data_IF_584969389420
#
_entry.id   IF_584969389420
#
_cell.length_a   1.000
_cell.length_b   1.000
_cell.length_c   1.000
_cell.angle_alpha   90.00
_cell.angle_beta   90.00
_cell.angle_gamma   90.00
#
_symmetry.space_group_name_H-M   'P 1'
#
loop_
_entity.id
_entity.type
_entity.pdbx_description
1 polymer ?
#
# COMPACT_ATOMS: atom_id res chain seq x y z
N UNK A 1 -1.11 -15.93 9.69
CA UNK A 1 0.61 -15.47 9.51
C UNK A 1 0.44 -13.90 10.38
N UNK A 2 1.22 -13.47 11.64
CA UNK A 2 1.59 -12.67 12.39
C UNK A 2 2.30 -11.74 11.71
N UNK A 3 3.12 -10.69 12.40
CA UNK A 3 4.32 -9.98 12.45
C UNK A 3 5.49 -10.53 12.92
N UNK A 4 5.47 -11.35 13.55
CA UNK A 4 6.29 -12.07 14.43
C UNK A 4 7.15 -13.16 13.29
N UNK A 5 6.27 -13.99 12.35
CA UNK A 5 6.73 -14.58 11.38
C UNK A 5 6.96 -13.79 10.51
N UNK A 6 6.58 -12.66 9.92
CA UNK A 6 6.71 -12.03 8.67
C UNK A 6 8.34 -11.53 9.28
N UNK A 7 8.64 -11.04 10.66
CA UNK A 7 9.70 -9.84 10.47
C UNK A 7 10.56 -11.29 10.66
N UNK A 8 10.61 -12.98 10.86
CA UNK A 8 11.86 -13.60 10.44
C UNK A 8 11.95 -13.97 9.50
N UNK A 9 11.17 -13.30 8.65
CA UNK A 9 11.14 -13.73 7.20
C UNK A 9 11.87 -12.54 6.57
N UNK A 10 11.84 -11.21 7.04
CA UNK A 10 12.03 -9.72 6.15
C UNK A 10 13.45 -10.11 6.68
N UNK A 11 14.33 -10.55 7.97
CA UNK A 11 15.31 -10.13 8.34
C UNK A 11 16.57 -11.19 7.38
N UNK A 12 15.96 -12.61 7.46
CA UNK A 12 16.61 -13.66 6.50
C UNK A 12 16.53 -12.83 5.47
N UNK A 13 15.92 -12.44 4.19
CA UNK A 13 15.95 -12.20 3.37
C UNK A 13 16.62 -10.73 3.46
N UNK A 14 16.45 -9.50 3.64
CA UNK A 14 17.07 -8.21 4.03
C UNK A 14 18.75 -8.66 4.18
N UNK A 15 18.64 -10.05 5.06
CA UNK A 15 19.81 -10.25 5.42
C UNK A 15 21.19 -10.64 3.80
N UNK A 16 20.19 -11.58 3.19
CA UNK A 16 20.98 -11.61 2.10
C UNK A 16 20.82 -10.71 0.81
N UNK A 17 20.13 -9.49 1.08
CA UNK A 17 19.94 -8.66 -0.13
C UNK A 17 21.45 -7.72 -0.86
N UNK A 18 21.89 -7.77 -1.64
CA UNK A 18 22.91 -6.77 -2.31
C UNK A 18 22.15 -5.41 -2.15
N UNK A 19 23.25 -4.17 -1.89
CA UNK A 19 23.23 -2.80 -1.42
C UNK A 19 21.87 -2.34 -2.20
N UNK A 20 21.80 -2.44 -3.78
CA UNK A 20 21.37 -2.21 -4.99
C UNK A 20 20.05 -2.70 -4.71
N UNK A 21 19.82 -3.50 -4.08
CA UNK A 21 17.87 -4.02 -3.83
C UNK A 21 17.84 -3.40 -3.03
N UNK A 22 18.41 -3.20 -1.69
CA UNK A 22 18.15 -2.62 -0.35
C UNK A 22 17.43 -1.23 -0.57
N UNK A 23 17.94 -0.65 -1.96
CA UNK A 23 17.46 1.09 -2.60
C UNK A 23 16.79 0.64 -2.79
N UNK A 24 15.79 -0.39 -3.42
CA UNK A 24 14.77 -0.53 -4.52
C UNK A 24 15.22 -0.56 -5.75
N UNK A 25 16.36 -0.16 -6.43
CA UNK A 25 17.11 0.02 -7.48
C UNK A 25 16.63 -1.05 -8.76
N UNK A 26 16.29 -2.46 -8.53
CA UNK A 26 15.86 -3.14 -8.68
C UNK A 26 14.32 -3.17 -9.05
N UNK A 27 13.62 -2.47 -8.74
CA UNK A 27 12.16 -2.35 -8.71
C UNK A 27 11.98 -1.62 -10.12
N UNK A 28 13.18 -0.74 -10.18
CA UNK A 28 13.37 -0.05 -11.70
C UNK A 28 13.19 -0.83 -12.93
N UNK A 29 13.59 -1.61 -12.73
CA UNK A 29 14.03 -2.46 -13.86
C UNK A 29 12.75 -4.10 -13.55
N UNK A 30 12.07 -4.23 -12.62
CA UNK A 30 10.89 -4.95 -12.96
C UNK A 30 9.47 -4.14 -13.64
N UNK A 31 9.93 -2.49 -12.80
CA UNK A 31 8.56 -2.18 -13.55
C UNK A 31 8.66 -1.96 -14.83
N UNK A 32 9.74 -1.63 -15.70
CA UNK A 32 10.08 -1.54 -16.90
C UNK A 32 9.17 -2.58 -17.65
N UNK A 33 9.00 -3.88 -17.03
CA UNK A 33 7.99 -4.92 -17.61
C UNK A 33 6.68 -4.52 -16.99
N UNK A 34 6.14 -3.92 -16.17
CA UNK A 34 4.94 -4.08 -15.77
C UNK A 34 3.99 -2.62 -16.07
N UNK A 35 4.50 -2.08 -17.24
CA UNK A 35 3.59 -0.68 -18.11
C UNK A 35 3.46 0.10 -16.71
N UNK A 36 4.17 0.62 -15.90
CA UNK A 36 3.57 2.20 -14.91
C UNK A 36 4.15 3.28 -15.48
N UNK A 37 3.00 4.09 -15.06
CA UNK A 37 3.45 5.32 -16.72
C UNK A 37 4.02 6.22 -15.74
N UNK A 38 5.03 5.89 -14.11
CA UNK A 38 5.89 6.38 -13.68
C UNK A 38 6.84 5.58 -12.58
N UNK A 39 7.65 4.63 -12.75
CA UNK A 39 8.27 3.81 -11.71
C UNK A 39 8.96 4.63 -11.10
N UNK A 40 9.25 5.76 -11.91
CA UNK A 40 10.36 6.94 -10.61
C UNK A 40 9.62 7.62 -9.72
N UNK A 41 8.38 7.80 -9.85
CA UNK A 41 7.74 8.29 -8.23
C UNK A 41 7.19 7.29 -7.83
N UNK A 42 7.05 6.09 -8.05
CA UNK A 42 6.75 4.98 -7.19
C UNK A 42 8.30 4.80 -5.97
N UNK A 43 9.30 4.96 -6.98
CA UNK A 43 10.69 4.70 -6.17
C UNK A 43 10.87 5.97 -4.76
N UNK A 44 10.46 7.21 -5.22
CA UNK A 44 10.59 8.41 -4.88
C UNK A 44 9.66 8.11 -3.40
N UNK A 45 8.41 7.58 -3.70
CA UNK A 45 7.96 7.47 -2.46
C UNK A 45 8.00 6.02 -1.61
N UNK A 46 8.88 5.54 -2.24
CA UNK A 46 9.32 4.08 -1.55
C UNK A 46 10.59 4.48 -1.00
N UNK A 47 11.18 5.62 -1.26
CA UNK A 47 12.40 6.28 -0.40
C UNK A 47 11.98 7.43 0.92
N UNK A 48 10.80 7.92 0.15
CA UNK A 48 10.32 8.70 1.04
C UNK A 48 9.85 7.96 2.57
N UNK A 49 9.30 7.02 2.33
CA UNK A 49 8.64 6.38 3.64
C UNK A 49 9.79 5.48 4.26
N UNK A 50 11.06 4.96 3.29
CA UNK A 50 11.98 4.42 4.28
C UNK A 50 12.78 5.73 4.96
N UNK A 51 12.82 6.62 4.50
CA UNK A 51 13.78 7.96 5.63
C UNK A 51 13.07 8.86 6.61
N UNK A 52 11.06 8.49 6.24
CA UNK A 52 10.00 9.16 7.15
C UNK A 52 9.77 7.75 7.82
N UNK A 53 10.04 6.71 8.25
CA UNK A 53 9.22 5.64 8.57
C UNK A 53 8.90 5.76 10.23
N UNK A 54 9.80 6.62 10.74
CA UNK A 54 9.33 6.78 12.49
C UNK A 54 8.11 8.21 12.57
N UNK A 55 7.96 8.82 11.34
CA UNK A 55 6.68 10.04 11.09
C UNK A 55 5.20 9.36 11.70
N UNK A 56 4.97 9.69 12.31
CA UNK A 56 3.50 9.26 13.19
C UNK A 56 2.39 9.21 12.12
N UNK A 57 1.31 8.10 12.13
CA UNK A 57 0.30 8.24 11.62
C UNK A 57 -0.46 9.48 11.29
N UNK A 58 -0.44 10.37 10.43
CA UNK A 58 -1.41 11.61 10.39
C UNK A 58 -1.57 11.91 9.22
N UNK A 59 -2.56 12.68 9.32
CA UNK A 59 -3.12 13.53 7.98
C UNK A 59 -2.00 14.09 7.24
N UNK A 60 -0.57 14.74 7.58
CA UNK A 60 0.42 15.29 6.90
C UNK A 60 1.57 14.09 6.54
N UNK A 61 2.03 13.40 6.97
CA UNK A 61 1.92 12.14 6.51
C UNK A 61 1.40 11.34 5.59
N UNK A 62 0.49 11.16 5.80
CA UNK A 62 -0.44 10.54 4.77
C UNK A 62 0.01 11.42 3.06
N UNK A 63 -0.84 12.80 3.53
CA UNK A 63 -0.30 14.08 2.22
C UNK A 63 1.24 13.77 1.82
N UNK A 64 2.32 13.75 2.83
CA UNK A 64 3.56 13.71 2.20
C UNK A 64 3.73 12.52 1.63
N UNK A 65 3.57 11.56 2.05
CA UNK A 65 3.62 9.99 1.23
C UNK A 65 3.09 10.47 -0.31
N UNK A 66 2.13 10.52 -0.50
CA UNK A 66 0.93 10.78 -1.85
C UNK A 66 1.66 11.82 -2.78
N UNK A 67 2.26 13.09 -1.95
CA UNK A 67 3.31 14.54 -2.90
C UNK A 67 4.05 13.78 -3.41
N UNK A 68 4.87 12.53 -2.55
CA UNK A 68 5.80 12.12 -3.43
C UNK A 68 5.81 10.96 -4.63
N UNK A 69 4.10 10.37 -4.51
CA UNK A 69 4.18 9.86 -6.09
C UNK A 69 3.21 10.37 -6.98
N UNK A 70 3.22 11.62 -6.67
CA UNK A 70 2.78 12.41 -7.82
C UNK A 70 3.58 13.78 -8.31
N UNK A 71 5.05 13.79 -7.89
CA UNK A 71 5.88 14.54 -8.34
C UNK A 71 6.45 14.40 -9.35
N UNK A 72 6.08 16.14 -10.25
CA UNK A 72 6.48 16.17 -11.40
C UNK A 72 5.52 15.77 -12.42
N UNK A 73 4.09 15.36 -11.89
CA UNK A 73 2.87 15.21 -12.42
C UNK A 73 2.26 16.84 -12.56
N UNK A 74 0.49 16.45 -12.93
CA UNK A 74 -1.09 17.22 -12.99
C UNK A 74 -1.51 17.52 -11.13
N UNK A 75 -0.68 16.79 -10.69
CA UNK A 75 -1.12 16.32 -9.11
C UNK A 75 -0.49 17.12 -8.41
N UNK A 76 0.77 17.55 -8.74
CA UNK A 76 1.79 17.99 -7.95
C UNK A 76 1.96 19.28 -7.17
N UNK A 77 1.71 19.37 -6.03
CA UNK A 77 1.45 20.35 -4.87
C UNK A 77 0.02 20.10 -4.75
N UNK A 78 -1.02 19.44 -5.19
CA UNK A 78 -2.46 18.61 -4.95
C UNK A 78 -2.67 18.27 -3.47
N UNK A 79 -3.37 18.76 -2.70
CA UNK A 79 -3.85 18.10 -1.06
C UNK A 79 -5.09 17.12 -1.50
N UNK A 80 -5.99 17.13 -0.87
CA UNK A 80 -7.26 16.30 -1.25
C UNK A 80 -8.39 16.48 -2.21
N UNK A 81 -8.77 15.52 -2.73
CA UNK A 81 -9.76 15.99 -3.98
C UNK A 81 -10.27 16.98 -3.85
N UNK A 82 -10.70 17.84 -4.66
CA UNK A 82 -11.46 18.94 -5.24
C UNK A 82 -12.97 18.76 -5.39
N UNK A 83 -13.06 17.21 -6.08
CA UNK A 83 -14.19 17.42 -6.79
C UNK A 83 -14.96 15.81 -6.37
N UNK A 84 -16.13 15.44 -6.10
CA UNK A 84 -16.22 13.90 -6.03
C UNK A 84 -15.56 12.90 -7.24
N UNK A 85 -15.33 12.09 -6.70
CA UNK A 85 -15.19 11.10 -7.66
C UNK A 85 -16.11 9.77 -6.80
N UNK A 86 -16.32 9.33 -8.12
CA UNK A 86 -16.70 8.08 -8.27
C UNK A 86 -15.74 7.01 -9.06
N UNK A 87 -15.67 5.80 -8.43
CA UNK A 87 -14.50 4.27 -8.64
C UNK A 87 -15.51 3.42 -9.59
N UNK A 88 -15.19 3.25 -10.85
CA UNK A 88 -16.01 2.30 -11.83
C UNK A 88 -15.07 1.42 -11.96
N UNK A 89 -15.24 0.29 -11.69
CA UNK A 89 -14.73 -1.22 -12.13
C UNK A 89 -15.03 -1.53 -13.58
N UNK A 90 -13.70 -1.48 -14.57
CA UNK A 90 -13.99 -1.51 -15.44
C UNK A 90 -14.54 -3.20 -16.31
N UNK A 91 -14.02 -4.01 -15.41
CA UNK A 91 -14.40 -5.27 -15.83
C UNK A 91 -15.90 -5.55 -15.39
N UNK A 92 -16.50 -5.02 -14.29
CA UNK A 92 -18.18 -5.51 -14.12
C UNK A 92 -18.55 -4.23 -14.27
N UNK A 93 -18.18 -2.91 -14.67
CA UNK A 93 -19.57 -2.14 -14.61
C UNK A 93 -19.54 -1.76 -13.38
N UNK A 94 -19.57 -2.13 -12.17
CA UNK A 94 -20.29 -1.48 -11.31
C UNK A 94 -19.16 -0.26 -10.88
N UNK A 95 -19.85 0.53 -10.12
CA UNK A 95 -19.43 1.81 -9.51
C UNK A 95 -19.67 1.64 -8.14
N UNK A 96 -18.41 2.43 -7.53
CA UNK A 96 -18.91 2.91 -5.53
C UNK A 96 -18.75 4.43 -5.96
N UNK A 97 -19.57 4.77 -4.77
CA UNK A 97 -18.77 6.28 -4.37
C UNK A 97 -18.11 6.27 -3.26
N UNK A 98 -17.30 7.46 -3.33
CA UNK A 98 -16.18 7.51 -2.31
C UNK A 98 -16.58 8.55 -1.26
N UNK A 99 -16.03 8.80 -0.33
CA UNK A 99 -15.94 10.24 0.61
C UNK A 99 -16.03 11.63 -0.61
N UNK A 100 -17.39 12.38 0.11
CA UNK A 100 -17.30 13.53 -0.30
C UNK A 100 -16.48 14.13 -0.43
N UNK A 101 -15.97 15.37 -1.04
CA UNK A 101 -15.28 16.40 -1.10
C UNK A 101 -15.27 17.55 0.58
N UNK A 102 -16.48 17.34 1.28
CA UNK A 102 -16.12 17.64 3.01
C UNK A 102 -16.22 17.14 3.60
N UNK A 103 -16.07 15.79 3.53
CA UNK A 103 -16.12 14.44 4.32
C UNK A 103 -14.62 14.00 4.22
N UNK A 104 -13.94 14.33 3.34
CA UNK A 104 -13.09 13.35 3.07
C UNK A 104 -11.98 13.64 4.03
N UNK A 105 -11.54 15.45 4.82
CA UNK A 105 -10.48 15.53 5.69
C UNK A 105 -11.28 14.88 6.55
N UNK A 106 -12.22 15.01 7.27
CA UNK A 106 -12.82 14.51 8.71
C UNK A 106 -12.31 12.78 8.15
N UNK A 107 -12.98 12.22 7.47
CA UNK A 107 -12.79 10.56 7.64
C UNK A 107 -11.18 10.45 7.14
N UNK A 108 -9.96 10.98 6.71
CA UNK A 108 -8.72 11.02 6.88
C UNK A 108 -8.43 11.50 8.33
N UNK A 109 -8.63 12.11 9.34
CA UNK A 109 -8.42 12.59 10.84
C UNK A 109 -8.99 11.38 11.25
N UNK A 110 -10.23 11.21 11.13
CA UNK A 110 -10.63 9.66 11.70
C UNK A 110 -9.52 8.43 11.66
N UNK A 111 -9.14 8.16 10.30
CA UNK A 111 -8.80 6.94 10.03
C UNK A 111 -6.58 7.28 11.09
N UNK A 112 -6.46 8.40 10.58
CA UNK A 112 -5.15 8.51 11.54
C UNK A 112 -5.59 8.61 13.10
N UNK A 113 -6.11 8.88 13.37
CA UNK A 113 -6.94 8.90 14.88
C UNK A 113 -7.31 7.58 15.18
N UNK A 114 -7.98 7.01 14.53
CA UNK A 114 -8.82 5.33 14.98
C UNK A 114 -7.72 4.26 14.97
N UNK A 115 -6.57 4.67 13.99
CA UNK A 115 -5.12 3.51 14.09
C UNK A 115 -4.01 3.68 14.76
N UNK A 116 -3.93 4.93 15.34
CA UNK A 116 -2.98 5.56 16.05
C UNK A 116 -1.45 4.78 16.59
N UNK A 117 -2.69 3.64 17.15
CA UNK A 117 -1.64 2.81 18.04
C UNK A 117 -0.45 1.76 17.07
N UNK A 118 -0.69 1.92 15.54
CA UNK A 118 -0.05 1.61 14.30
C UNK A 118 1.22 2.44 14.67
N UNK A 119 1.31 3.61 15.16
CA UNK A 119 2.41 4.46 15.43
C UNK A 119 3.63 3.76 16.00
N UNK A 120 3.18 2.33 16.99
CA UNK A 120 4.42 1.77 17.77
C UNK A 120 4.06 0.02 17.80
N UNK A 121 3.47 -0.42 16.77
CA UNK A 121 2.95 -1.49 16.15
C UNK A 121 3.27 -3.11 17.04
N UNK A 122 2.43 -3.97 17.65
CA UNK A 122 2.44 -5.02 17.92
C UNK A 122 1.96 -5.93 16.96
N UNK A 123 2.57 -7.53 17.52
CA UNK A 123 2.57 -8.70 16.71
C UNK A 123 0.93 -8.58 16.27
N UNK A 124 -0.24 -8.68 16.49
CA UNK A 124 -1.30 -8.68 16.42
C UNK A 124 -2.02 -7.76 15.42
N UNK A 125 -0.91 -6.46 15.06
CA UNK A 125 -1.58 -5.10 14.62
C UNK A 125 -1.47 -5.72 12.61
N UNK A 126 -1.07 -6.79 12.48
CA UNK A 126 -1.15 -6.85 10.58
C UNK A 126 -2.59 -6.59 10.44
N UNK A 127 -3.82 -6.94 10.85
CA UNK A 127 -5.18 -6.86 10.68
C UNK A 127 -5.46 -5.63 10.29
N UNK A 128 -4.84 -4.66 11.61
CA UNK A 128 -5.45 -3.03 11.32
C UNK A 128 -4.55 -2.50 10.52
N UNK A 129 -3.38 -2.69 9.91
CA UNK A 129 -2.71 -2.02 9.06
C UNK A 129 -3.02 -2.65 7.20
N UNK A 130 -3.75 -3.51 7.30
CA UNK A 130 -4.78 -3.60 6.08
C UNK A 130 -6.05 -3.31 6.20
N UNK A 131 -6.50 -3.22 7.52
CA UNK A 131 -8.20 -2.37 7.50
C UNK A 131 -7.39 -0.80 6.80
N UNK A 132 -6.56 -0.39 7.71
CA UNK A 132 -5.67 1.02 7.06
C UNK A 132 -6.20 1.32 5.43
N UNK A 133 -5.72 0.26 5.10
CA UNK A 133 -5.37 0.44 3.35
C UNK A 133 -6.43 -0.11 2.84
N UNK A 134 -8.03 -0.72 3.35
CA UNK A 134 -9.06 -0.42 2.73
C UNK A 134 -9.70 0.78 2.79
N UNK A 135 -9.84 1.16 4.40
CA UNK A 135 -10.17 2.46 3.99
C UNK A 135 -9.63 3.45 4.02
N UNK A 136 -8.10 3.84 3.51
CA UNK A 136 -7.51 4.57 2.35
C UNK A 136 -8.76 4.27 1.46
N UNK A 137 -8.45 3.48 0.77
CA UNK A 137 -9.29 2.95 -0.67
C UNK A 137 -10.86 3.65 -0.57
N UNK A 138 -11.49 3.34 0.50
CA UNK A 138 -12.96 3.96 0.65
C UNK A 138 -12.90 5.31 0.53
N UNK A 139 -12.13 6.26 1.34
CA UNK A 139 -12.44 7.14 1.16
C UNK A 139 -11.73 7.83 0.50
N UNK A 140 -10.69 7.59 -0.46
CA UNK A 140 -10.49 7.98 -1.93
C UNK A 140 -10.24 9.00 -1.92
N UNK A 141 -9.32 9.56 -1.20
CA UNK A 141 -8.74 11.06 -0.22
C UNK A 141 -8.23 11.60 -1.51
N UNK A 142 -7.53 11.35 -2.96
CA UNK A 142 -7.10 11.66 -3.95
C UNK A 142 -7.77 12.20 -4.78
N UNK A 143 -7.42 13.25 -6.13
CA UNK A 143 -8.18 13.25 -7.42
C UNK A 143 -7.54 11.91 -7.97
N UNK A 144 -6.42 11.33 -8.09
CA UNK A 144 -6.06 10.27 -8.87
C UNK A 144 -4.89 9.58 -8.04
N UNK A 145 -4.39 8.27 -8.37
CA UNK A 145 -3.77 7.49 -7.91
C UNK A 145 -3.50 7.48 -6.20
N UNK A 146 -5.11 6.89 -5.82
CA UNK A 146 -5.34 6.38 -4.78
C UNK A 146 -5.17 4.55 -4.58
N UNK A 147 -5.01 4.07 -5.23
CA UNK A 147 -4.76 2.46 -5.67
C UNK A 147 -2.50 2.67 -5.38
N UNK A 148 -2.19 3.25 -5.72
CA UNK A 148 -0.67 3.48 -5.55
C UNK A 148 -0.55 3.72 -4.27
N UNK A 149 -1.19 4.73 -3.81
CA UNK A 149 -0.97 5.55 -2.49
C UNK A 149 -1.42 4.25 -1.12
N UNK A 150 -2.63 3.85 -1.55
CA UNK A 150 -3.06 2.87 -0.60
C UNK A 150 -2.31 1.66 -0.25
N UNK A 151 -1.14 1.13 -1.12
CA UNK A 151 -0.11 0.31 -1.84
C UNK A 151 0.96 0.82 -0.59
N UNK A 152 1.11 1.83 -1.07
CA UNK A 152 2.66 2.57 -0.51
C UNK A 152 2.27 3.03 1.15
N UNK A 153 0.98 3.47 1.27
CA UNK A 153 0.46 3.38 2.67
C UNK A 153 0.59 1.95 3.38
N UNK A 154 0.26 0.61 3.15
CA UNK A 154 0.54 -0.18 3.50
C UNK A 154 2.03 -0.77 4.04
N UNK A 155 2.74 -0.31 2.79
CA UNK A 155 4.82 -0.45 2.70
C UNK A 155 5.30 0.39 3.91
N UNK A 156 4.16 1.67 4.23
CA UNK A 156 4.67 2.42 5.37
C UNK A 156 4.51 1.66 6.95
N UNK A 157 3.27 1.59 6.65
CA UNK A 157 2.88 0.77 8.23
C UNK A 157 3.56 -0.87 8.66
N UNK A 158 3.75 -1.56 7.43
CA UNK A 158 4.38 -2.52 7.69
C UNK A 158 5.84 -2.17 7.98
N UNK A 159 6.50 -1.04 7.96
CA UNK A 159 8.25 -0.68 8.16
C UNK A 159 8.26 -0.10 9.15
N UNK A 160 6.72 0.93 9.93
CA UNK A 160 7.13 1.09 11.21
C UNK A 160 7.00 -0.11 12.07
N UNK A 161 6.51 -1.74 11.65
CA UNK A 161 6.31 -3.16 12.35
C UNK A 161 7.71 -3.53 12.23
N UNK A 162 8.67 -3.11 11.86
CA UNK A 162 10.31 -3.50 11.52
C UNK A 162 10.28 -3.99 10.36
N UNK A 163 9.37 -4.31 9.50
CA UNK A 163 9.78 -5.06 8.18
C UNK A 163 10.38 -4.08 7.15
N UNK A 164 12.07 -4.55 7.04
CA UNK A 164 12.93 -4.15 6.33
C UNK A 164 12.67 -4.12 4.94
N UNK A 165 12.42 -5.14 4.43
CA UNK A 165 11.93 -5.29 3.27
C UNK A 165 10.06 -4.56 2.45
N UNK A 166 9.56 -4.06 3.40
CA UNK A 166 8.50 -3.92 3.09
C UNK A 166 8.16 -2.78 2.30
N UNK A 167 8.95 -2.05 1.95
CA UNK A 167 9.01 -0.42 1.19
C UNK A 167 9.41 -1.54 -0.46
N UNK A 168 10.31 -2.94 -0.22
CA UNK A 168 10.76 -3.54 -1.92
C UNK A 168 9.81 -4.32 -2.24
N UNK A 169 8.41 -4.65 -1.41
CA UNK A 169 7.50 -5.12 -1.78
C UNK A 169 7.03 -5.22 -2.81
N UNK A 170 6.83 -5.86 -4.00
CA UNK A 170 6.35 -6.22 -5.56
C UNK A 170 4.79 -5.61 -5.17
N UNK A 171 4.08 -4.38 -4.64
CA UNK A 171 2.32 -4.73 -4.46
C UNK A 171 2.02 -4.22 -6.23
N UNK A 172 2.95 -4.25 -7.08
CA UNK A 172 2.03 -3.71 -8.05
C UNK A 172 1.76 -5.70 -8.97
N UNK A 173 2.29 -6.42 -8.11
CA UNK A 173 1.89 -7.76 -8.42
C UNK A 173 0.66 -7.84 -8.23
N UNK A 174 0.18 -7.31 -6.88
CA UNK A 174 -1.34 -6.92 -6.77
C UNK A 174 -2.04 -6.61 -7.71
N UNK A 175 -1.81 -5.72 -8.80
CA UNK A 175 -2.89 -4.74 -9.77
C UNK A 175 -2.94 -5.54 -10.79
N UNK A 176 -2.43 -6.68 -11.16
CA UNK A 176 -2.57 -7.46 -12.36
C UNK A 176 -3.41 -8.56 -12.27
N UNK A 177 -4.00 -9.09 -13.06
CA UNK A 177 -4.91 -10.31 -13.81
C UNK A 177 -5.79 -10.28 -12.45
N UNK A 178 -6.07 -11.55 -11.91
CA UNK A 178 -7.34 -12.02 -11.46
C UNK A 178 -6.99 -11.16 -10.00
N UNK A 179 -6.30 -11.23 -9.20
CA UNK A 179 -6.20 -10.42 -7.82
C UNK A 179 -6.35 -8.87 -8.18
N UNK A 180 -6.43 -8.11 -9.15
CA UNK A 180 -7.13 -6.86 -9.12
C UNK A 180 -8.86 -6.99 -9.12
N UNK A 181 -9.66 -7.66 -9.81
CA UNK A 181 -10.88 -8.06 -9.73
C UNK A 181 -11.46 -8.57 -8.39
N UNK A 182 -10.45 -8.88 -7.54
CA UNK A 182 -10.94 -9.41 -6.38
C UNK A 182 -10.70 -8.43 -5.24
N UNK A 183 -9.50 -7.99 -5.57
CA UNK A 183 -9.57 -6.35 -4.77
C UNK A 183 -11.09 -5.97 -5.12
N UNK A 184 -11.42 -4.86 -6.29
CA UNK A 184 -11.88 -4.73 -6.54
C UNK A 184 -13.07 -4.84 -6.08
N UNK A 185 -13.80 -6.40 -5.90
CA UNK A 185 -14.98 -6.92 -5.34
C UNK A 185 -15.09 -6.70 -3.95
N UNK A 186 -14.14 -6.48 -3.50
CA UNK A 186 -13.88 -6.87 -2.02
C UNK A 186 -14.15 -4.87 -1.15
N UNK A 187 -13.75 -3.96 -2.48
CA UNK A 187 -13.72 -2.63 -2.41
C UNK A 187 -15.42 -1.89 -2.55
N UNK A 188 -15.84 -2.62 -3.70
CA UNK A 188 -17.49 -2.62 -3.71
C UNK A 188 -17.96 -3.01 -2.96
N UNK A 189 -18.00 -4.16 -2.34
CA UNK A 189 -18.75 -5.07 -0.92
C UNK A 189 -18.69 -3.60 0.26
N UNK A 190 -17.16 -3.46 0.53
CA UNK A 190 -17.05 -2.67 1.98
C UNK A 190 -17.43 -1.26 1.46
N UNK A 191 -17.76 -0.63 0.32
CA UNK A 191 -18.19 0.74 0.26
C UNK A 191 -19.91 0.82 0.46
N UNK A 192 -20.72 -0.23 0.25
CA UNK A 192 -21.95 -0.12 0.86
C UNK A 192 -22.23 -0.33 2.30
N UNK A 193 -21.14 -1.10 2.99
CA UNK A 193 -21.41 -1.11 4.24
C UNK A 193 -20.86 0.19 5.10
N UNK A 194 -19.90 0.84 4.52
CA UNK A 194 -18.87 2.31 4.86
C UNK A 194 -20.09 3.09 4.74
N UNK A 195 -20.46 3.29 3.69
CA UNK A 195 -21.65 4.69 3.48
C UNK A 195 -22.88 4.56 4.26
N UNK A 196 -23.60 3.10 4.07
CA UNK A 196 -24.66 2.68 4.78
C UNK A 196 -24.18 3.14 6.64
N UNK A 197 -23.31 3.26 6.70
CA UNK A 197 -22.50 3.10 8.06
C UNK A 197 -23.18 1.84 9.07
N UNK A 198 -22.76 0.83 8.06
CA UNK A 198 -22.96 -0.44 8.55
C UNK A 198 -21.54 -1.14 9.08
N UNK A 199 -20.95 -1.95 9.67
CA UNK A 199 -19.96 -2.46 10.18
C UNK A 199 -19.56 -3.13 9.06
N UNK A 200 -18.61 -3.29 8.66
CA UNK A 200 -17.51 -3.34 7.66
C UNK A 200 -16.93 -4.68 7.80
N UNK A 201 -17.44 -5.74 7.13
CA UNK A 201 -16.80 -7.74 7.06
C UNK A 201 -15.74 -7.52 6.50
N UNK A 202 -14.65 -7.77 7.31
CA UNK A 202 -13.32 -8.02 6.59
C UNK A 202 -12.75 -9.50 6.43
N UNK A 203 -13.67 -10.64 6.65
CA UNK A 203 -13.33 -12.23 7.24
C UNK A 203 -12.62 -12.52 5.69
N UNK A 204 -12.71 -11.90 4.01
CA UNK A 204 -12.36 -12.43 3.40
C UNK A 204 -11.28 -11.53 2.83
N UNK A 205 -11.12 -9.85 3.25
CA UNK A 205 -10.40 -9.43 3.02
C UNK A 205 -8.93 -9.56 3.60
N UNK A 206 -8.94 -9.63 4.60
CA UNK A 206 -8.02 -9.60 5.49
C UNK A 206 -7.03 -10.94 5.18
N UNK A 207 -7.79 -12.11 4.69
CA UNK A 207 -7.03 -13.39 4.38
C UNK A 207 -6.41 -13.44 3.19
N UNK A 208 -7.34 -12.83 2.50
CA UNK A 208 -7.09 -12.37 1.09
C UNK A 208 -5.02 -11.84 0.79
N UNK A 209 -5.28 -10.04 1.65
CA UNK A 209 -4.41 -9.34 1.57
C UNK A 209 -3.15 -10.24 2.42
N UNK A 210 -3.01 -10.94 3.58
CA UNK A 210 -2.00 -11.33 4.00
C UNK A 210 -1.68 -12.55 3.23
N UNK A 211 -2.18 -13.21 2.17
CA UNK A 211 -1.63 -13.82 1.42
C UNK A 211 -1.19 -13.42 0.25
N UNK A 212 -1.10 -12.41 0.19
CA UNK A 212 -0.77 -11.27 -0.83
C UNK A 212 0.44 -10.94 -0.60
N UNK A 213 0.78 -10.46 0.86
CA UNK A 213 1.94 -10.36 2.09
C UNK A 213 3.10 -11.18 1.43
N UNK A 214 2.67 -12.64 1.73
CA UNK A 214 3.52 -13.68 1.65
C UNK A 214 3.65 -13.76 0.48
N UNK A 215 3.06 -13.67 -0.75
CA UNK A 215 3.49 -14.06 -2.11
C UNK A 215 4.49 -13.06 -2.30
N UNK A 216 4.19 -11.91 -1.81
CA UNK A 216 5.21 -10.79 -2.64
C UNK A 216 6.61 -10.91 -1.59
N UNK A 217 7.04 -11.37 -0.36
CA UNK A 217 8.04 -11.78 -0.02
C UNK A 217 8.69 -12.90 -0.72
N UNK A 218 7.86 -14.01 -0.99
CA UNK A 218 8.13 -15.45 -1.88
C UNK A 218 9.04 -14.56 -3.14
N UNK A 219 8.15 -13.62 -3.71
CA UNK A 219 8.56 -12.88 -4.83
C UNK A 219 10.04 -12.32 -4.42
N UNK A 220 9.74 -12.08 -3.93
CA UNK A 220 11.33 -10.81 -3.37
C UNK A 220 12.44 -11.58 -2.64
N UNK A 221 12.14 -13.19 -2.45
CA UNK A 221 12.92 -13.94 -1.96
C UNK A 221 13.53 -14.76 -3.07
N UNK A 222 12.89 -15.04 -3.93
CA UNK A 222 13.40 -16.18 -5.23
C UNK A 222 14.06 -14.78 -6.45
N UNK A 223 13.82 -13.90 -5.99
CA UNK A 223 14.59 -12.23 -7.06
C UNK A 223 16.19 -12.42 -6.23
N UNK A 224 16.16 -12.87 -4.91
CA UNK A 224 17.54 -12.51 -4.41
C UNK A 224 18.22 -14.07 -4.47
N UNK A 225 17.47 -14.85 -4.38
CA UNK A 225 18.31 -16.20 -5.09
C UNK A 225 18.65 -15.96 -6.30
N UNK A 226 18.05 -15.70 -7.34
CA UNK A 226 18.50 -15.69 -8.85
C UNK A 226 19.46 -14.83 -8.76
N UNK A 227 19.52 -13.80 -8.21
CA UNK A 227 20.86 -12.87 -8.04
C UNK A 227 22.22 -13.61 -7.32
N UNK A 228 21.66 -14.77 -6.18
CA UNK A 228 23.05 -15.04 -5.29
C UNK A 228 23.56 -16.14 -6.43
N UNK A 229 22.95 -17.22 -7.13
CA UNK A 229 22.80 -18.11 -8.26
C UNK A 229 24.10 -17.16 -9.48
N UNK A 230 23.32 -16.06 -9.70
CA UNK A 230 24.08 -15.31 -11.34
C UNK A 230 25.82 -14.57 -10.58
N UNK A 231 25.65 -14.55 -9.23
CA UNK A 231 26.84 -14.10 -8.75
C UNK A 231 28.07 -15.32 -8.09
N UNK A 232 27.39 -16.56 -8.34
CA UNK A 232 28.03 -17.77 -8.06
C UNK A 232 28.19 -17.84 -6.18
N UNK A 233 27.53 -17.33 -5.86
CA UNK A 233 27.22 -17.34 -4.33
C UNK A 233 26.65 -18.39 -3.64
#
# INVERSE_FOLDING_TARGET
MDLASLRAKDDDIYGRMPAFMRRGEHLLLSNAMFHHKSPLNELNALHHIMDHRSDPLCVKTVCDIYASLVKGTEFEGKSFKKKNVVVTDVDSGHMYVTASVEETPYEMEKLCRDFRHLDDPCDDDLDDMIRVCLLAQLIHPFEDGNGRFSSVLLQFLLQKAYLRCAPLLPFDFMKYGSNMSVITKHIIYASGAFYGHRPIVYDKFIPFMKDLICKSYGYLDDTVKRYEMWQGL
#
